data_IF_715730039964
#
_entry.id   IF_715730039964
#
_cell.length_a   1.000
_cell.length_b   1.000
_cell.length_c   1.000
_cell.angle_alpha   90.00
_cell.angle_beta   90.00
_cell.angle_gamma   90.00
#
_symmetry.space_group_name_H-M   'P 1'
#
loop_
_entity.id
_entity.type
_entity.pdbx_description
1 polymer ?
#
# COMPACT_ATOMS: atom_id res chain seq x y z
N UNK A 1 57.44 -28.94 43.33
CA UNK A 1 57.60 -28.26 44.84
C UNK A 1 56.48 -27.32 44.90
N UNK A 2 55.70 -28.07 46.01
CA UNK A 2 55.28 -27.18 47.13
C UNK A 2 54.63 -25.85 46.86
N UNK A 3 53.49 -25.73 47.70
CA UNK A 3 52.46 -26.20 49.03
C UNK A 3 51.30 -26.11 48.74
N UNK A 4 50.43 -26.46 49.73
CA UNK A 4 49.03 -26.65 50.04
C UNK A 4 48.94 -25.15 50.71
N UNK A 5 47.92 -24.50 50.93
CA UNK A 5 46.97 -24.60 52.26
C UNK A 5 46.11 -23.88 52.18
N UNK A 6 44.96 -24.91 52.84
CA UNK A 6 43.66 -24.90 53.09
C UNK A 6 43.50 -23.97 54.17
N UNK A 7 42.27 -23.68 54.14
CA UNK A 7 40.78 -23.05 55.84
C UNK A 7 40.31 -22.10 55.24
N UNK A 8 39.52 -21.65 55.74
CA UNK A 8 38.64 -22.44 56.79
C UNK A 8 36.63 -21.83 56.59
N UNK A 9 35.94 -22.81 56.92
CA UNK A 9 34.46 -22.24 56.86
C UNK A 9 34.22 -21.36 58.12
N UNK A 10 33.07 -20.86 58.07
CA UNK A 10 32.25 -20.46 58.97
C UNK A 10 31.37 -20.04 58.53
N UNK A 11 30.16 -21.22 59.36
CA UNK A 11 28.64 -20.85 58.93
C UNK A 11 28.08 -20.00 60.13
N UNK A 12 27.30 -18.86 59.74
CA UNK A 12 26.32 -17.96 61.19
C UNK A 12 24.75 -18.65 60.10
N UNK A 13 24.03 -19.77 60.37
CA UNK A 13 23.19 -19.52 60.88
C UNK A 13 22.07 -18.57 61.57
N UNK A 14 21.26 -17.33 60.81
CA UNK A 14 20.40 -17.00 61.61
C UNK A 14 18.59 -16.76 61.24
N UNK A 15 17.52 -17.61 61.88
CA UNK A 15 16.68 -17.47 62.28
C UNK A 15 15.60 -16.64 61.48
N UNK A 16 15.07 -17.30 61.25
CA UNK A 16 13.28 -17.07 60.67
C UNK A 16 12.35 -16.43 61.60
N UNK A 17 11.72 -15.19 60.62
CA UNK A 17 10.65 -14.39 60.86
C UNK A 17 9.63 -14.43 60.04
N UNK A 18 8.65 -15.54 60.02
CA UNK A 18 7.43 -15.84 59.41
C UNK A 18 6.66 -14.24 59.80
N UNK A 19 6.33 -13.54 59.12
CA UNK A 19 5.57 -12.23 59.34
C UNK A 19 4.23 -12.75 58.15
N UNK A 20 3.46 -13.34 58.26
CA UNK A 20 1.93 -13.91 57.44
C UNK A 20 1.66 -12.34 57.83
N UNK A 21 1.60 -11.15 56.66
CA UNK A 21 0.79 -10.67 56.80
C UNK A 21 -0.74 -11.25 55.28
N UNK A 22 -1.44 -11.74 55.49
CA UNK A 22 -3.05 -11.72 54.80
C UNK A 22 -2.88 -9.99 54.06
N UNK A 23 -2.67 -10.24 52.64
CA UNK A 23 -3.06 -9.23 52.01
C UNK A 23 -4.24 -9.63 51.07
N UNK A 24 -5.26 -8.51 50.96
CA UNK A 24 -6.55 -8.98 50.48
C UNK A 24 -5.91 -9.17 49.06
N UNK A 25 -6.57 -10.32 48.73
CA UNK A 25 -6.46 -10.65 46.88
C UNK A 25 -7.15 -9.42 45.93
N UNK A 26 -6.77 -8.13 45.66
CA UNK A 26 -7.26 -7.11 44.67
C UNK A 26 -7.37 -8.01 44.14
N UNK A 27 -8.26 -8.76 42.53
CA UNK A 27 -8.01 -9.18 41.55
C UNK A 27 -8.32 -7.43 40.75
N UNK A 28 -6.75 -7.09 40.48
CA UNK A 28 -6.52 -5.82 39.59
C UNK A 28 -6.81 -7.13 38.48
N UNK A 29 -7.91 -6.55 37.80
CA UNK A 29 -7.80 -6.85 36.32
C UNK A 29 -6.56 -5.86 35.68
N UNK A 30 -5.64 -6.56 35.46
CA UNK A 30 -4.80 -5.57 34.79
C UNK A 30 -5.15 -5.57 33.40
N UNK A 31 -5.75 -4.68 32.80
CA UNK A 31 -5.79 -4.84 31.27
C UNK A 31 -4.51 -4.26 30.88
N UNK A 32 -4.10 -5.51 30.05
CA UNK A 32 -3.03 -5.45 29.14
C UNK A 32 -2.69 -4.33 28.86
N UNK A 33 -2.96 -3.16 28.21
CA UNK A 33 -3.29 -2.60 27.31
C UNK A 33 -1.57 -1.71 28.00
N UNK A 34 -0.75 -1.67 26.15
CA UNK A 34 0.08 -1.14 26.02
C UNK A 34 0.01 0.44 26.41
N UNK A 35 1.54 1.17 27.27
CA UNK A 35 1.32 2.62 27.60
C UNK A 35 1.33 3.01 26.22
N UNK A 36 1.54 2.71 25.33
CA UNK A 36 1.77 3.67 24.19
C UNK A 36 1.34 2.93 22.72
N UNK A 37 1.13 3.42 21.29
CA UNK A 37 0.97 2.92 20.32
C UNK A 37 1.54 3.48 19.35
N UNK A 38 2.33 2.80 18.18
CA UNK A 38 3.28 3.12 17.28
C UNK A 38 1.92 3.10 15.86
N UNK A 39 1.84 4.31 15.10
CA UNK A 39 1.44 3.99 13.79
C UNK A 39 2.38 4.21 12.87
N UNK A 40 2.87 3.39 12.23
CA UNK A 40 4.09 3.41 11.17
C UNK A 40 2.99 3.73 9.57
N UNK A 41 3.94 4.70 9.04
CA UNK A 41 3.34 5.29 7.56
C UNK A 41 4.68 4.68 6.23
N UNK A 42 3.46 4.08 5.85
CA UNK A 42 4.65 4.19 4.42
C UNK A 42 5.04 5.13 3.70
N UNK A 43 6.51 5.31 2.88
CA UNK A 43 6.69 6.85 2.44
C UNK A 43 6.07 7.20 1.43
N UNK A 44 5.81 8.63 1.12
CA UNK A 44 4.70 9.03 -0.11
C UNK A 44 5.60 10.22 -0.45
N UNK A 45 6.01 10.23 -1.53
CA UNK A 45 6.48 11.00 -2.37
C UNK A 45 5.58 12.52 -2.82
N UNK A 46 4.21 12.63 -2.05
CA UNK A 46 3.91 13.55 -2.32
C UNK A 46 3.77 14.82 -0.81
N UNK A 47 4.05 14.04 0.03
CA UNK A 47 4.01 14.34 1.05
C UNK A 47 5.10 14.39 2.07
N UNK A 48 5.96 16.07 1.84
CA UNK A 48 7.04 15.88 2.52
C UNK A 48 7.08 15.64 4.05
N UNK A 49 5.69 15.97 4.75
CA UNK A 49 6.06 15.39 6.67
C UNK A 49 4.73 14.88 6.35
N UNK A 50 4.72 13.58 6.30
CA UNK A 50 3.11 13.32 6.53
C UNK A 50 3.36 12.43 8.01
N UNK A 51 4.07 12.62 8.78
CA UNK A 51 3.86 12.66 10.53
C UNK A 51 3.20 13.07 10.80
N UNK A 52 3.50 14.72 10.44
CA UNK A 52 2.30 16.40 10.47
C UNK A 52 1.00 16.11 9.66
N UNK A 53 1.07 15.60 8.47
CA UNK A 53 -0.33 15.28 8.36
C UNK A 53 -1.19 14.13 8.97
N UNK A 54 -0.34 13.14 9.09
CA UNK A 54 -1.14 12.26 10.11
C UNK A 54 -1.50 12.54 11.68
N UNK A 55 -0.96 13.74 11.85
CA UNK A 55 -1.22 14.28 13.20
C UNK A 55 -2.78 13.79 13.81
N UNK A 56 -3.77 14.70 12.97
CA UNK A 56 -4.86 14.66 13.62
C UNK A 56 -5.43 12.77 13.85
N UNK A 57 -5.29 12.00 12.91
CA UNK A 57 -5.42 10.86 13.01
C UNK A 57 -4.78 10.28 14.51
N UNK A 58 -3.90 10.41 14.91
CA UNK A 58 -2.84 10.33 16.05
C UNK A 58 -3.60 10.44 17.18
N UNK A 59 -3.80 11.94 17.03
CA UNK A 59 -4.31 12.32 18.16
C UNK A 59 -5.60 11.82 18.29
N UNK A 60 -6.56 11.92 17.51
CA UNK A 60 -7.88 11.41 17.70
C UNK A 60 -7.83 10.32 18.17
N UNK A 61 -6.87 8.94 17.79
CA UNK A 61 -6.59 7.43 18.47
C UNK A 61 -6.26 8.03 19.85
N UNK A 62 -5.67 8.78 19.86
CA UNK A 62 -5.08 8.76 21.52
C UNK A 62 -6.10 9.34 22.36
N UNK A 63 -7.02 10.18 22.11
CA UNK A 63 -8.34 10.55 22.82
C UNK A 63 -9.08 9.92 23.03
N UNK A 64 -9.42 9.02 22.00
CA UNK A 64 -10.61 7.44 22.28
C UNK A 64 -10.05 6.75 22.91
N UNK A 65 -8.60 5.89 22.96
CA UNK A 65 -8.09 4.94 23.31
C UNK A 65 -7.82 5.03 24.94
N UNK A 66 -7.44 6.39 25.33
CA UNK A 66 -6.81 7.12 25.90
C UNK A 66 -5.35 6.03 26.37
N UNK A 67 -4.48 6.30 24.87
CA UNK A 67 -3.30 5.42 25.01
C UNK A 67 -2.83 6.49 24.16
N UNK A 68 -1.21 6.71 24.48
CA UNK A 68 -0.47 8.02 23.56
C UNK A 68 -0.14 6.82 21.67
N UNK A 69 -0.95 7.13 20.63
CA UNK A 69 -0.50 6.83 19.54
C UNK A 69 0.75 7.54 18.84
N UNK A 70 1.81 7.49 18.77
CA UNK A 70 2.43 7.99 18.05
C UNK A 70 3.34 8.04 16.55
N UNK A 71 2.77 8.68 15.33
CA UNK A 71 2.65 8.10 13.85
C UNK A 71 4.60 8.36 13.47
N UNK A 72 5.22 7.20 12.83
CA UNK A 72 6.51 7.37 12.11
C UNK A 72 6.44 7.04 11.03
N UNK A 73 7.21 7.90 9.96
CA UNK A 73 7.36 7.27 8.67
C UNK A 73 8.27 6.20 8.72
N UNK A 74 8.15 5.19 7.60
CA UNK A 74 9.21 4.07 7.35
C UNK A 74 10.26 5.07 6.29
N UNK A 75 11.79 4.32 6.51
CA UNK A 75 12.10 4.61 5.15
C UNK A 75 11.75 3.78 3.89
N UNK A 76 11.02 2.57 3.37
CA UNK A 76 10.74 2.31 2.63
C UNK A 76 9.38 1.58 3.29
N UNK A 77 8.56 0.53 2.05
CA UNK A 77 7.71 -0.30 2.19
C UNK A 77 7.83 -1.34 2.65
N UNK A 78 9.12 -1.71 3.04
CA UNK A 78 9.83 -3.54 3.85
C UNK A 78 9.84 -3.11 4.87
N UNK A 79 10.34 -1.86 5.23
CA UNK A 79 10.45 -1.41 6.69
C UNK A 79 8.92 -0.91 7.69
N UNK A 80 8.22 -0.95 6.70
CA UNK A 80 6.81 -1.06 7.59
C UNK A 80 6.58 -2.24 8.47
N UNK A 81 6.68 -3.70 7.23
CA UNK A 81 6.44 -4.91 7.64
C UNK A 81 7.44 -5.44 8.93
N UNK A 82 8.70 -4.99 8.24
CA UNK A 82 9.78 -5.24 9.67
C UNK A 82 9.37 -4.58 11.02
N UNK A 83 8.86 -3.45 11.06
CA UNK A 83 8.55 -2.42 11.82
C UNK A 83 7.40 -3.16 13.26
N UNK A 84 6.32 -3.91 12.28
CA UNK A 84 4.93 -4.99 12.32
C UNK A 84 5.68 -5.69 13.38
N UNK A 85 6.78 -6.94 12.82
CA UNK A 85 7.34 -7.99 12.98
C UNK A 85 8.27 -7.93 14.18
N UNK A 86 8.74 -6.68 14.54
CA UNK A 86 9.90 -6.54 15.30
C UNK A 86 9.02 -5.86 16.40
N UNK A 87 8.00 -5.60 16.79
CA UNK A 87 7.16 -4.14 17.75
C UNK A 87 7.30 -3.54 18.00
N UNK A 88 8.42 -2.55 16.65
CA UNK A 88 8.37 -1.18 16.52
C UNK A 88 7.38 -0.72 16.26
N UNK A 89 6.47 -1.09 15.63
CA UNK A 89 5.04 -0.38 14.85
C UNK A 89 3.92 -1.69 15.65
N UNK A 90 2.91 -1.11 16.12
CA UNK A 90 1.65 -1.45 16.31
C UNK A 90 0.77 -1.86 15.36
N UNK A 91 0.66 -0.77 14.84
CA UNK A 91 0.05 -0.13 13.73
C UNK A 91 0.26 -0.29 12.35
N UNK A 92 -0.01 0.12 10.93
CA UNK A 92 0.48 0.45 9.63
C UNK A 92 -0.71 0.85 8.86
N UNK A 93 -0.20 2.18 8.28
CA UNK A 93 -0.86 2.07 6.90
C UNK A 93 0.01 1.70 5.82
N UNK A 94 -0.60 1.16 5.18
CA UNK A 94 0.49 0.44 3.73
C UNK A 94 -0.39 -0.32 2.71
N UNK A 95 0.11 -0.65 1.75
CA UNK A 95 -0.03 -1.06 0.33
C UNK A 95 -0.20 -2.41 0.81
N UNK A 96 -1.29 -2.96 -0.08
CA UNK A 96 -1.69 -4.21 -0.39
C UNK A 96 -1.05 -5.67 0.35
N UNK A 97 0.61 -5.23 -0.91
CA UNK A 97 1.64 -6.27 -0.84
C UNK A 97 2.28 -6.09 0.59
N UNK A 98 2.30 -5.27 1.23
CA UNK A 98 2.68 -5.12 2.68
C UNK A 98 1.82 -5.82 3.91
N UNK A 99 0.46 -5.58 3.81
CA UNK A 99 -0.71 -6.17 4.59
C UNK A 99 -0.36 -8.06 4.38
N UNK A 100 -0.15 -8.18 2.92
CA UNK A 100 0.06 -9.55 2.73
C UNK A 100 0.98 -10.01 3.54
N UNK A 101 2.02 -9.63 3.10
CA UNK A 101 3.42 -9.73 3.85
C UNK A 101 3.40 -10.05 5.20
N UNK A 102 2.60 -8.57 6.15
CA UNK A 102 2.75 -8.82 7.71
C UNK A 102 2.14 -9.95 7.81
N UNK A 103 0.88 -10.28 7.02
CA UNK A 103 0.24 -11.57 7.54
C UNK A 103 0.89 -12.59 7.54
N UNK A 104 1.81 -12.93 6.45
CA UNK A 104 2.40 -14.44 6.40
C UNK A 104 3.69 -14.29 6.64
N UNK A 105 4.26 -12.96 7.38
CA UNK A 105 5.56 -13.24 8.17
C UNK A 105 5.48 -13.41 9.14
N UNK A 106 4.20 -12.64 10.17
CA UNK A 106 4.11 -11.69 11.47
C UNK A 106 3.11 -12.67 11.95
N UNK A 107 2.02 -13.28 11.54
CA UNK A 107 0.62 -13.29 11.52
C UNK A 107 0.18 -11.78 12.12
N UNK A 108 0.16 -10.90 11.51
CA UNK A 108 -0.28 -9.41 11.57
C UNK A 108 -1.71 -9.79 10.73
N UNK A 109 -2.70 -8.55 11.33
CA UNK A 109 -3.94 -8.67 10.91
C UNK A 109 -4.34 -7.59 10.04
N UNK A 110 -4.73 -7.78 8.52
CA UNK A 110 -5.26 -6.63 7.88
C UNK A 110 -6.59 -6.49 8.30
N UNK A 111 -7.12 -5.27 8.72
CA UNK A 111 -8.23 -5.25 9.40
C UNK A 111 -9.31 -4.21 8.31
N UNK A 112 -8.63 -3.39 7.75
CA UNK A 112 -9.17 -2.41 6.64
C UNK A 112 -8.50 -2.10 5.50
N UNK A 113 -8.97 -1.75 4.62
CA UNK A 113 -8.62 -1.84 3.01
C UNK A 113 -8.73 0.07 3.03
N UNK A 114 -8.31 0.17 1.95
CA UNK A 114 -7.96 1.99 1.75
C UNK A 114 -9.73 2.07 0.76
N UNK A 115 -10.22 2.68 0.87
CA UNK A 115 -11.37 2.99 -0.47
C UNK A 115 -10.89 4.70 -1.19
N UNK A 116 -10.91 4.61 -2.11
CA UNK A 116 -10.52 5.87 -2.72
C UNK A 116 -11.91 6.13 -3.84
N UNK A 117 -12.52 7.39 -3.59
CA UNK A 117 -12.76 7.81 -4.94
C UNK A 117 -14.46 6.33 -5.06
N UNK A 118 -14.73 6.00 -4.06
CA UNK A 118 -16.07 4.90 -3.76
C UNK A 118 -15.23 3.49 -4.48
N UNK A 119 -14.03 2.83 -4.77
CA UNK A 119 -12.99 1.93 -4.95
C UNK A 119 -12.29 1.79 -4.16
N UNK A 120 -12.43 -0.19 -3.79
CA UNK A 120 -11.03 -0.73 -2.68
C UNK A 120 -10.51 -1.29 -3.41
N UNK A 121 -9.67 -1.23 -4.85
CA UNK A 121 -9.65 -1.65 -5.43
C UNK A 121 -8.93 -0.86 -6.86
N UNK A 122 -7.66 -0.86 -7.49
CA UNK A 122 -7.65 0.07 -9.10
C UNK A 122 -6.79 -1.33 -10.14
N UNK A 123 -6.82 -0.50 -11.10
CA UNK A 123 -6.37 -1.41 -12.28
C UNK A 123 -4.65 -0.95 -12.56
N UNK A 124 -3.95 -1.32 -13.03
CA UNK A 124 -3.06 -0.71 -13.55
C UNK A 124 -3.30 -0.52 -15.34
N UNK A 125 -2.84 0.50 -15.80
CA UNK A 125 -3.25 1.21 -16.94
C UNK A 125 -2.05 0.81 -18.18
N UNK A 126 -2.08 1.21 -19.61
CA UNK A 126 -1.47 0.47 -20.62
C UNK A 126 -1.43 1.85 -21.10
N UNK A 127 -1.07 3.13 -20.90
CA UNK A 127 -1.05 4.14 -21.91
C UNK A 127 -0.53 4.50 -23.02
N UNK A 128 -0.52 5.08 -24.19
CA UNK A 128 0.09 4.97 -25.53
C UNK A 128 0.09 6.67 -26.02
N UNK A 129 0.46 7.02 -26.69
CA UNK A 129 0.88 8.12 -27.59
C UNK A 129 0.58 7.91 -29.15
N UNK A 130 0.78 6.36 -29.57
CA UNK A 130 0.35 5.77 -30.69
C UNK A 130 -0.93 5.25 -31.14
N UNK A 131 -2.26 5.52 -30.96
CA UNK A 131 -3.62 4.75 -31.01
C UNK A 131 -3.58 4.05 -32.04
N UNK A 132 -3.14 4.26 -33.42
CA UNK A 132 -3.14 3.88 -34.81
C UNK A 132 -2.60 2.34 -34.51
N UNK A 133 -1.59 2.20 -33.88
CA UNK A 133 -0.71 0.89 -33.14
C UNK A 133 -1.83 0.14 -32.21
N UNK A 134 -2.44 0.54 -31.06
CA UNK A 134 -2.57 -0.29 -30.43
C UNK A 134 -4.12 -0.10 -30.36
N UNK A 135 -5.04 1.29 -30.84
CA UNK A 135 -6.63 0.93 -30.62
C UNK A 135 -7.02 0.00 -32.24
N UNK A 136 -7.89 -0.83 -31.42
CA UNK A 136 -8.90 -1.40 -32.98
C UNK A 136 -9.91 -0.59 -33.09
N UNK A 137 -10.21 0.24 -31.74
CA UNK A 137 -11.70 1.34 -32.69
C UNK A 137 -11.27 2.85 -32.13
N UNK A 138 -11.68 4.00 -32.37
CA UNK A 138 -11.56 5.28 -32.76
C UNK A 138 -11.64 5.48 -31.26
N UNK A 139 -10.50 6.47 -30.59
CA UNK A 139 -10.26 6.84 -29.17
C UNK A 139 -11.83 7.39 -28.69
N UNK A 140 -12.45 7.01 -27.63
CA UNK A 140 -13.45 8.04 -27.22
C UNK A 140 -12.96 8.54 -25.83
N UNK A 141 -13.60 9.77 -25.80
CA UNK A 141 -13.18 10.85 -25.14
C UNK A 141 -13.99 10.48 -23.50
N UNK A 142 -14.03 10.11 -22.09
CA UNK A 142 -14.89 10.02 -21.14
C UNK A 142 -14.66 10.98 -20.06
N UNK A 143 -15.09 11.31 -19.40
CA UNK A 143 -15.13 12.76 -17.69
C UNK A 143 -14.91 11.69 -17.08
N UNK A 144 -13.28 11.61 -16.52
CA UNK A 144 -12.67 11.18 -14.94
C UNK A 144 -13.22 12.31 -13.73
N UNK A 145 -14.04 11.08 -13.26
CA UNK A 145 -14.78 12.25 -12.31
C UNK A 145 -14.29 12.89 -11.08
N UNK A 146 -12.90 12.09 -10.67
CA UNK A 146 -12.37 12.62 -9.66
C UNK A 146 -11.32 14.02 -10.29
N UNK A 147 -10.82 14.11 -11.21
CA UNK A 147 -10.26 15.39 -11.75
C UNK A 147 -11.50 16.46 -12.84
N UNK A 148 -12.66 15.97 -13.09
CA UNK A 148 -13.64 16.22 -14.47
C UNK A 148 -12.93 16.70 -15.23
N UNK A 149 -11.93 15.85 -15.87
CA UNK A 149 -11.40 16.14 -17.29
C UNK A 149 -11.47 15.13 -18.02
N UNK A 150 -11.55 15.13 -19.10
CA UNK A 150 -11.79 14.28 -20.05
C UNK A 150 -10.87 13.63 -20.72
N UNK A 151 -10.35 12.61 -20.73
CA UNK A 151 -9.53 11.70 -20.96
C UNK A 151 -9.76 10.50 -22.61
N UNK A 152 -8.94 10.41 -23.62
CA UNK A 152 -9.28 9.25 -24.10
C UNK A 152 -9.22 8.29 -24.15
N UNK A 153 -9.71 7.07 -24.45
CA UNK A 153 -9.84 5.48 -24.03
C UNK A 153 -10.37 5.07 -25.47
N UNK A 154 -9.70 3.47 -25.61
CA UNK A 154 -9.72 2.69 -26.59
C UNK A 154 -10.14 1.49 -26.37
N UNK A 155 -10.73 0.35 -27.19
CA UNK A 155 -10.67 -1.14 -26.86
C UNK A 155 -11.63 -1.54 -25.63
N UNK A 156 -12.63 -0.55 -25.36
CA UNK A 156 -13.66 -1.14 -24.51
C UNK A 156 -13.30 -0.50 -22.87
N UNK A 157 -12.09 0.17 -22.76
CA UNK A 157 -11.30 0.86 -22.25
C UNK A 157 -12.37 1.92 -21.78
N UNK A 158 -12.67 2.53 -20.31
CA UNK A 158 -12.90 3.57 -19.80
C UNK A 158 -12.68 4.48 -18.70
N UNK A 159 -13.52 4.73 -18.39
CA UNK A 159 -12.92 5.84 -16.89
C UNK A 159 -12.96 4.78 -15.41
N UNK A 160 -11.91 5.01 -14.53
CA UNK A 160 -11.85 4.20 -13.65
C UNK A 160 -13.49 3.85 -13.24
N UNK A 161 -14.09 4.72 -12.66
CA UNK A 161 -16.04 4.24 -12.89
C UNK A 161 -16.41 3.79 -13.49
N UNK A 162 -16.19 3.46 -14.43
CA UNK A 162 -16.55 2.85 -15.67
C UNK A 162 -16.16 1.53 -15.92
N UNK A 163 -14.74 1.42 -15.58
CA UNK A 163 -14.31 0.01 -15.50
C UNK A 163 -14.62 -1.22 -15.46
N UNK A 164 -15.28 -1.81 -16.29
CA UNK A 164 -15.31 -3.32 -16.18
C UNK A 164 -14.68 -4.57 -16.27
N UNK A 165 -13.35 -4.25 -16.33
CA UNK A 165 -12.28 -4.79 -16.54
C UNK A 165 -11.52 -4.63 -18.09
N UNK A 166 -10.54 -5.36 -18.05
CA UNK A 166 -9.66 -5.78 -19.74
C UNK A 166 -10.52 -5.38 -20.60
N UNK A 167 -11.48 -5.86 -21.06
CA UNK A 167 -12.38 -6.63 -22.03
C UNK A 167 -11.37 -7.24 -23.15
N UNK A 168 -11.94 -8.44 -24.20
CA UNK A 168 -11.32 -9.23 -25.18
C UNK A 168 -10.12 -8.03 -25.91
N UNK A 169 -10.65 -6.80 -26.06
CA UNK A 169 -10.01 -5.80 -27.36
C UNK A 169 -8.67 -5.56 -26.70
N UNK A 170 -8.95 -5.06 -25.37
CA UNK A 170 -7.76 -4.56 -24.34
C UNK A 170 -6.33 -5.60 -24.44
N UNK A 171 -6.61 -6.85 -24.01
CA UNK A 171 -5.83 -8.29 -24.01
C UNK A 171 -5.20 -8.46 -25.53
N UNK A 172 -6.32 -7.98 -26.62
CA UNK A 172 -5.22 -8.79 -27.82
C UNK A 172 -4.32 -7.37 -28.40
N UNK A 173 -4.68 -5.98 -27.73
CA UNK A 173 -4.11 -4.80 -27.95
C UNK A 173 -2.33 -5.01 -27.40
N UNK A 174 -2.38 -5.58 -26.34
CA UNK A 174 -1.04 -6.56 -25.61
C UNK A 174 -0.36 -6.75 -26.38
N UNK A 175 -0.79 -7.59 -27.41
CA UNK A 175 0.13 -8.32 -27.89
C UNK A 175 0.74 -7.99 -29.18
N UNK A 176 0.37 -6.07 -29.79
CA UNK A 176 1.13 -5.64 -30.38
C UNK A 176 2.52 -4.82 -29.95
N UNK A 177 2.73 -5.21 -28.40
CA UNK A 177 3.68 -4.89 -27.43
C UNK A 177 5.12 -5.91 -27.57
N UNK A 178 6.23 -5.51 -28.51
CA UNK A 178 6.64 -6.44 -29.45
C UNK A 178 8.58 -6.35 -28.55
N UNK A 179 9.65 -6.34 -28.93
CA UNK A 179 10.98 -6.21 -28.73
C UNK A 179 11.27 -5.14 -29.74
N UNK A 180 10.81 -4.50 -30.28
CA UNK A 180 10.83 -3.12 -30.83
C UNK A 180 10.19 -2.27 -30.07
N UNK A 181 9.06 -2.37 -29.36
CA UNK A 181 8.03 -1.37 -28.52
C UNK A 181 9.34 -1.00 -27.25
N UNK A 182 9.27 0.53 -27.29
CA UNK A 182 10.02 1.32 -25.77
C UNK A 182 8.91 1.33 -24.95
N UNK A 183 9.01 0.80 -23.71
CA UNK A 183 7.80 0.75 -22.47
C UNK A 183 8.82 1.63 -21.63
N UNK A 184 7.97 2.70 -21.04
CA UNK A 184 8.19 3.50 -19.34
C UNK A 184 7.86 2.04 -18.29
N UNK A 185 8.46 2.05 -17.51
CA UNK A 185 8.54 1.14 -16.61
C UNK A 185 9.00 1.54 -15.14
N UNK A 186 8.26 1.49 -14.10
CA UNK A 186 8.90 1.94 -12.55
C UNK A 186 10.15 0.24 -12.09
N UNK A 187 10.16 0.63 -11.12
CA UNK A 187 10.58 -0.64 -10.06
C UNK A 187 10.20 -1.94 -9.74
N UNK A 188 10.99 -2.77 -9.81
CA UNK A 188 9.88 -3.83 -10.00
C UNK A 188 9.01 -4.09 -8.74
N UNK A 189 9.25 -3.12 -7.55
CA UNK A 189 8.12 -3.26 -6.71
C UNK A 189 7.21 -2.27 -6.92
N UNK A 190 6.94 -2.06 -7.61
CA UNK A 190 5.54 -1.01 -8.24
C UNK A 190 4.77 -1.65 -8.56
N UNK A 191 3.86 -2.27 -7.82
CA UNK A 191 2.18 -2.77 -8.71
C UNK A 191 2.07 -2.63 -9.73
N UNK A 192 1.33 -1.06 -10.30
CA UNK A 192 1.18 -0.89 -11.00
C UNK A 192 2.07 -0.12 -11.93
N UNK A 193 3.18 0.23 -12.08
CA UNK A 193 4.03 0.69 -12.56
C UNK A 193 5.28 -0.43 -13.54
N UNK A 194 5.04 -1.97 -12.74
CA UNK A 194 5.70 -2.89 -13.36
C UNK A 194 4.81 -4.73 -12.88
N UNK A 195 4.43 -4.63 -11.82
CA UNK A 195 3.77 -6.12 -11.53
C UNK A 195 2.85 -6.87 -11.90
N UNK A 196 2.12 -5.33 -12.37
CA UNK A 196 0.55 -5.72 -12.58
C UNK A 196 0.63 -5.79 -14.37
N UNK A 197 1.11 -4.82 -14.94
CA UNK A 197 2.03 -4.83 -15.90
C UNK A 197 2.58 -5.86 -16.68
N UNK A 198 3.59 -6.68 -16.16
CA UNK A 198 4.33 -7.68 -16.37
C UNK A 198 3.36 -9.06 -16.30
N UNK A 199 2.74 -9.23 -15.35
CA UNK A 199 1.86 -10.33 -15.37
C UNK A 199 0.51 -10.29 -16.60
N UNK A 200 0.24 -9.31 -16.83
CA UNK A 200 -0.61 -9.18 -18.21
C UNK A 200 -0.42 -9.15 -19.15
N UNK A 201 0.99 -9.10 -19.48
CA UNK A 201 1.91 -9.09 -20.72
C UNK A 201 2.51 -10.63 -21.24
N UNK A 202 3.01 -11.50 -19.56
CA UNK A 202 3.38 -12.37 -19.90
C UNK A 202 1.77 -13.85 -19.71
N UNK A 203 0.89 -13.37 -19.39
CA UNK A 203 -0.23 -13.69 -19.70
C UNK A 203 -0.95 -14.05 -21.55
N UNK A 204 -0.44 -13.09 -21.93
CA UNK A 204 -0.42 -12.89 -23.23
C UNK A 204 0.88 -13.46 -24.49
N UNK A 205 1.92 -14.10 -23.72
CA UNK A 205 2.92 -14.58 -23.90
C UNK A 205 4.14 -13.92 -24.75
N UNK A 206 4.07 -12.67 -23.88
CA UNK A 206 4.79 -11.53 -24.36
C UNK A 206 6.02 -11.55 -23.47
N UNK A 207 7.31 -11.42 -23.86
CA UNK A 207 8.61 -11.83 -23.25
C UNK A 207 9.29 -10.45 -22.78
N UNK A 208 9.04 -9.98 -21.70
CA UNK A 208 9.14 -9.12 -20.94
C UNK A 208 10.63 -8.46 -21.16
N UNK A 209 11.25 -9.43 -21.18
CA UNK A 209 13.06 -9.17 -20.74
C UNK A 209 13.55 -8.94 -22.30
N UNK A 210 12.39 -8.94 -22.99
CA UNK A 210 13.16 -8.55 -24.66
C UNK A 210 12.70 -7.23 -24.92
N UNK A 211 11.70 -6.94 -24.26
CA UNK A 211 11.22 -5.34 -24.49
C UNK A 211 12.66 -3.92 -24.09
N UNK A 212 12.60 -3.46 -24.93
CA UNK A 212 13.03 -1.99 -24.60
C UNK A 212 12.72 -1.10 -23.72
N UNK A 213 13.32 -1.05 -22.42
CA UNK A 213 12.70 -0.66 -21.07
C UNK A 213 13.18 0.96 -21.17
N UNK A 214 12.52 1.79 -20.75
CA UNK A 214 13.08 3.28 -20.52
C UNK A 214 12.73 2.97 -18.79
N UNK A 215 13.84 3.35 -17.99
CA UNK A 215 13.13 3.28 -16.71
C UNK A 215 12.43 4.59 -16.33
N UNK A 216 11.77 4.43 -15.08
CA UNK A 216 11.17 5.69 -14.39
C UNK A 216 11.31 5.49 -13.05
N UNK A 217 10.69 6.64 -12.20
CA UNK A 217 10.75 6.45 -10.85
C UNK A 217 9.65 6.51 -10.31
N UNK A 218 8.09 7.05 -11.36
CA UNK A 218 7.05 7.52 -10.74
C UNK A 218 6.16 7.29 -11.60
N UNK A 219 4.87 7.26 -11.19
CA UNK A 219 3.59 6.76 -11.96
C UNK A 219 3.80 8.36 -13.07
N UNK A 220 3.67 9.40 -12.55
CA UNK A 220 3.43 10.45 -13.49
C UNK A 220 4.91 10.14 -14.55
N UNK A 221 6.43 10.35 -14.01
CA UNK A 221 7.13 9.79 -14.78
C UNK A 221 7.08 9.00 -15.95
N UNK A 222 6.32 8.11 -15.90
CA UNK A 222 5.76 7.19 -16.59
C UNK A 222 5.24 7.63 -18.09
N UNK A 223 4.14 8.49 -17.55
CA UNK A 223 3.06 9.17 -18.02
C UNK A 223 3.41 10.40 -19.30
N UNK A 224 4.51 10.75 -18.34
CA UNK A 224 5.34 12.28 -19.20
C UNK A 224 6.19 11.80 -20.09
N UNK A 225 7.31 9.92 -20.09
CA UNK A 225 7.80 9.67 -20.90
C UNK A 225 7.27 9.44 -22.13
N UNK A 226 5.66 8.94 -22.10
CA UNK A 226 5.00 8.30 -22.91
C UNK A 226 4.62 9.82 -23.98
N UNK A 227 4.38 10.73 -22.99
CA UNK A 227 4.09 12.41 -23.47
C UNK A 227 5.06 13.02 -24.47
N UNK A 228 6.30 12.88 -23.98
CA UNK A 228 7.35 13.30 -24.39
C UNK A 228 8.00 12.70 -25.33
N UNK A 229 7.42 11.42 -26.19
CA UNK A 229 7.78 10.30 -26.91
C UNK A 229 9.38 9.42 -27.09
N UNK A 230 9.65 9.58 -25.59
CA UNK A 230 10.74 8.67 -24.82
C UNK A 230 10.42 7.02 -24.79
N UNK A 231 8.85 7.25 -24.48
CA UNK A 231 8.81 5.41 -24.59
C UNK A 231 7.53 5.58 -25.66
N UNK A 232 6.88 4.81 -26.13
CA UNK A 232 5.21 4.08 -26.75
C UNK A 232 4.45 3.62 -25.80
N UNK A 233 4.81 2.88 -24.90
CA UNK A 233 3.98 2.53 -23.76
C UNK A 233 4.20 2.94 -22.47
N UNK A 234 3.60 3.41 -21.64
CA UNK A 234 3.79 3.87 -20.19
C UNK A 234 2.59 2.94 -19.79
N UNK A 235 3.32 2.49 -18.38
CA UNK A 235 2.41 1.64 -17.01
C UNK A 235 2.15 2.83 -15.95
N UNK A 236 0.82 2.86 -15.77
CA UNK A 236 0.79 3.64 -14.34
C UNK A 236 -0.75 3.00 -13.22
N UNK A 237 -1.18 3.51 -12.56
CA UNK A 237 -2.13 3.17 -12.05
C UNK A 237 -2.84 3.88 -12.55
N UNK A 238 -4.15 3.76 -12.64
CA UNK A 238 -5.63 4.55 -13.67
C UNK A 238 -6.48 5.86 -12.77
N UNK A 239 -6.44 6.81 -12.73
CA UNK A 239 -5.96 7.16 -14.02
C UNK A 239 -4.79 8.41 -14.08
N UNK A 240 -3.33 7.95 -14.00
CA UNK A 240 -2.61 9.10 -13.11
C UNK A 240 -2.08 10.17 -14.63
N UNK A 241 -2.71 10.19 -15.73
CA UNK A 241 -2.88 11.10 -16.29
C UNK A 241 -3.63 12.53 -15.38
N UNK A 242 -4.50 12.24 -14.33
CA UNK A 242 -5.03 13.15 -14.00
C UNK A 242 -3.87 13.89 -12.85
N UNK A 243 -2.95 13.25 -12.54
CA UNK A 243 -2.01 13.86 -11.37
C UNK A 243 -0.76 15.24 -12.22
N UNK A 244 -0.66 15.08 -13.74
CA UNK A 244 -0.16 15.61 -14.36
C UNK A 244 -0.33 17.28 -14.74
N UNK A 245 -0.04 18.17 -13.83
CA UNK A 245 0.18 19.34 -14.16
C UNK A 245 -0.01 20.36 -15.38
N UNK A 246 -1.57 20.78 -15.75
CA UNK A 246 -1.99 21.12 -17.27
C UNK A 246 -1.05 22.56 -18.21
N UNK A 247 -0.36 23.20 -16.98
CA UNK A 247 0.98 23.59 -17.36
C UNK A 247 2.51 23.11 -17.84
N UNK A 248 2.48 21.61 -17.55
CA UNK A 248 3.68 20.89 -18.38
C UNK A 248 2.88 20.07 -19.08
N UNK A 249 1.60 19.66 -18.93
CA UNK A 249 1.68 18.59 -20.83
C UNK A 249 -0.28 19.34 -20.86
N UNK A 250 -0.14 20.77 -21.48
CA UNK A 250 -1.71 21.06 -21.61
C UNK A 250 -2.78 20.71 -22.93
N UNK A 251 -1.75 19.57 -23.46
CA UNK A 251 -2.45 18.51 -24.73
C UNK A 251 -1.89 17.13 -24.41
N UNK A 252 -2.36 17.18 -22.77
CA UNK A 252 -1.47 15.12 -22.52
C UNK A 252 -2.96 14.46 -22.96
N UNK A 253 -4.64 15.18 -22.29
CA UNK A 253 -5.40 14.43 -22.49
C UNK A 253 -5.88 14.21 -24.14
N UNK A 254 -5.82 15.05 -24.85
CA UNK A 254 -5.75 15.06 -26.78
C UNK A 254 -5.12 13.52 -27.17
N UNK A 255 -3.81 13.82 -26.52
CA UNK A 255 -2.62 13.15 -26.91
C UNK A 255 -2.61 11.66 -26.19
N UNK A 256 -2.83 11.11 -25.18
CA UNK A 256 -2.57 10.13 -24.58
C UNK A 256 -3.87 9.45 -24.35
N UNK A 257 -3.68 7.98 -25.14
CA UNK A 257 -4.70 7.24 -24.90
C UNK A 257 -4.72 6.08 -24.12
N UNK A 258 -5.67 5.43 -23.17
CA UNK A 258 -5.70 4.21 -22.26
C UNK A 258 -5.95 3.08 -23.70
N UNK A 259 -5.75 2.04 -23.96
CA UNK A 259 -6.02 1.51 -24.37
C UNK A 259 -6.49 -0.12 -24.05
N UNK A 260 -5.62 -0.34 -22.44
CA UNK A 260 -5.94 -1.67 -22.20
C UNK A 260 -5.49 -1.58 -20.52
N UNK A 261 -6.41 -2.05 -19.82
CA UNK A 261 -6.20 -2.16 -18.13
C UNK A 261 -5.45 -3.52 -17.49
N UNK A 262 -4.85 -3.71 -16.30
CA UNK A 262 -4.70 -4.82 -15.81
C UNK A 262 -5.49 -5.11 -15.08
N UNK A 263 -5.53 -6.92 -14.86
CA UNK A 263 -6.56 -7.46 -13.82
C UNK A 263 -6.63 -6.16 -12.47
N UNK A 264 -7.46 -6.23 -11.54
CA UNK A 264 -8.20 -5.56 -10.86
C UNK A 264 -6.91 -5.75 -9.46
N UNK A 265 -6.26 -4.52 -8.77
CA UNK A 265 -5.33 -5.05 -7.58
C UNK A 265 -5.97 -4.45 -6.36
N UNK A 266 -6.16 -4.57 -4.71
CA UNK A 266 -6.61 -4.19 -3.92
C UNK A 266 -5.92 -2.71 -3.91
N UNK A 267 -6.47 -1.70 -3.48
CA UNK A 267 -5.84 -0.26 -2.55
C UNK A 267 -5.13 -0.87 -1.68
N UNK A 268 -4.11 -0.17 -0.50
CA UNK A 268 -3.96 -0.87 0.69
C UNK A 268 -4.81 -0.50 1.86
N UNK A 269 -3.94 -0.46 3.13
CA UNK A 269 -4.72 -0.40 4.02
C UNK A 269 -4.06 -0.05 5.05
N UNK A 270 -5.03 -1.36 6.59
CA UNK A 270 -4.29 -0.99 7.85
C UNK A 270 -4.13 -2.59 8.30
N UNK A 271 -3.55 -2.48 8.64
CA UNK A 271 -2.85 -3.88 9.12
C UNK A 271 -2.29 -3.70 10.98
N UNK A 272 -2.57 -4.89 11.38
CA UNK A 272 -2.52 -4.51 13.04
C UNK A 272 -1.28 -5.91 13.74
N UNK A 273 -0.75 -5.20 14.28
CA UNK A 273 0.37 -6.47 15.03
C UNK A 273 -0.30 -7.52 15.81
N UNK A 274 -0.02 -8.74 15.64
CA UNK A 274 -0.93 -9.72 16.71
C UNK A 274 -0.34 -9.56 18.01
N UNK A 275 0.66 -9.09 18.30
CA UNK A 275 1.36 -8.72 19.55
C UNK A 275 -0.03 -7.29 20.36
N UNK A 276 -0.60 -6.62 19.54
CA UNK A 276 -1.87 -5.87 20.22
C UNK A 276 -3.16 -7.20 20.75
N UNK A 277 -3.55 -6.66 21.74
CA UNK A 277 -4.74 -7.33 22.16
C UNK A 277 -6.19 -7.47 21.27
N UNK A 278 -6.16 -8.65 21.40
CA UNK A 278 -7.69 -8.55 20.22
C UNK A 278 -9.01 -7.37 20.61
N UNK A 279 -9.16 -6.94 22.05
CA UNK A 279 -10.20 -5.89 22.40
C UNK A 279 -9.89 -4.63 22.12
N UNK A 280 -8.60 -4.05 22.43
CA UNK A 280 -7.89 -3.39 21.99
C UNK A 280 -7.77 -3.07 19.99
N UNK A 281 -7.46 -4.35 19.45
CA UNK A 281 -7.45 -4.42 18.23
C UNK A 281 -8.82 -4.11 17.38
N UNK A 282 -10.14 -4.63 17.95
CA UNK A 282 -11.31 -4.38 18.15
C UNK A 282 -11.29 -2.39 17.86
N UNK A 283 -11.34 -2.18 19.07
CA UNK A 283 -11.73 -0.77 19.36
C UNK A 283 -10.74 -0.03 18.14
N UNK A 284 -9.21 -0.02 17.70
CA UNK A 284 -8.68 0.68 17.26
C UNK A 284 -9.12 0.54 15.53
N UNK A 285 -9.58 -1.03 15.07
CA UNK A 285 -10.32 -1.02 13.85
C UNK A 285 -11.32 -0.22 13.73
N UNK A 286 -12.44 -0.02 14.92
CA UNK A 286 -13.70 0.47 14.68
C UNK A 286 -13.59 1.96 14.62
N UNK A 287 -12.14 3.00 15.32
CA UNK A 287 -12.20 4.13 15.79
C UNK A 287 -11.26 4.55 13.97
N UNK A 288 -10.68 3.63 13.40
CA UNK A 288 -10.18 3.97 12.50
C UNK A 288 -11.25 3.75 10.98
N UNK A 289 -12.25 3.01 11.07
CA UNK A 289 -13.42 2.43 9.91
C UNK A 289 -14.20 4.11 9.80
N UNK A 290 -14.37 4.77 11.38
CA UNK A 290 -15.12 5.71 11.49
C UNK A 290 -14.69 7.23 11.32
N UNK A 291 -13.42 7.16 11.08
CA UNK A 291 -12.43 8.37 11.07
C UNK A 291 -12.94 9.31 9.91
N UNK A 292 -13.45 8.91 8.84
CA UNK A 292 -13.46 9.30 7.48
C UNK A 292 -14.73 10.67 7.63
N UNK A 293 -15.83 9.97 8.67
CA UNK A 293 -16.44 10.92 9.18
C UNK A 293 -16.37 12.19 10.43
N UNK A 294 -15.06 11.94 10.75
CA UNK A 294 -14.44 12.68 12.11
C UNK A 294 -13.70 13.67 10.97
N UNK A 295 -12.55 13.56 10.43
CA UNK A 295 -11.81 14.58 9.33
C UNK A 295 -11.67 13.63 7.78
N UNK A 296 -12.51 13.97 6.76
CA UNK A 296 -12.04 13.89 5.64
C UNK A 296 -10.96 14.10 4.96
N UNK A 297 -10.45 15.73 5.17
CA UNK A 297 -9.35 16.08 5.16
C UNK A 297 -8.33 15.26 5.16
N UNK A 298 -7.79 15.30 6.57
CA UNK A 298 -6.97 14.57 6.75
C UNK A 298 -6.52 12.66 6.50
N UNK A 299 -7.41 12.31 5.90
CA UNK A 299 -7.77 11.36 4.83
C UNK A 299 -7.44 11.44 3.76
N UNK A 300 -7.86 12.16 3.28
CA UNK A 300 -7.29 12.34 1.79
C UNK A 300 -5.72 13.04 1.92
N UNK A 301 -5.40 13.67 2.23
CA UNK A 301 -3.93 14.15 2.84
C UNK A 301 -3.01 12.80 2.73
N UNK A 302 -3.58 12.15 3.76
CA UNK A 302 -2.44 10.71 3.86
C UNK A 302 -2.07 10.27 2.74
N UNK A 303 -2.61 9.81 2.00
CA UNK A 303 -2.82 8.71 0.86
C UNK A 303 -4.04 8.74 -0.42
N UNK A 304 -4.69 10.05 -0.67
CA UNK A 304 -5.69 9.70 -1.31
C UNK A 304 -6.64 9.13 -0.57
N UNK A 305 -6.78 8.57 0.51
CA UNK A 305 -8.07 7.61 1.22
C UNK A 305 -9.31 8.67 1.53
N UNK A 306 -10.29 8.26 0.70
CA UNK A 306 -11.46 8.59 0.97
C UNK A 306 -12.66 8.13 2.19
N UNK A 307 -12.37 6.59 2.55
CA UNK A 307 -12.74 5.90 3.27
C UNK A 307 -12.27 4.59 3.56
N UNK A 308 -12.30 4.17 4.93
CA UNK A 308 -11.57 2.90 5.44
C UNK A 308 -12.96 1.88 5.19
N UNK A 309 -12.84 0.70 4.69
CA UNK A 309 -13.91 -0.51 4.38
C UNK A 309 -13.00 -1.88 5.30
N UNK A 310 -13.98 -2.67 6.08
CA UNK A 310 -13.52 -3.79 6.19
C UNK A 310 -12.47 -4.92 5.35
N UNK A 311 -11.31 -5.13 5.74
CA UNK A 311 -10.13 -5.92 4.46
C UNK A 311 -11.14 -7.32 4.14
N UNK A 312 -10.96 -7.58 3.00
CA UNK A 312 -11.49 -8.47 2.38
C UNK A 312 -10.01 -9.84 2.24
N UNK A 313 -10.24 -10.76 2.49
CA UNK A 313 -9.27 -11.87 2.58
C UNK A 313 -9.03 -12.01 1.05
N UNK A 314 -10.29 -11.91 0.17
CA UNK A 314 -9.46 -12.40 -1.04
C UNK A 314 -8.91 -10.91 -1.74
N UNK A 315 -8.71 -9.93 -1.70
CA UNK A 315 -8.03 -8.85 -1.58
C UNK A 315 -6.91 -9.31 -1.33
N UNK A 316 -6.45 -9.77 0.23
CA UNK A 316 -5.42 -10.02 0.43
C UNK A 316 -4.60 -11.09 -0.26
N UNK A 317 -5.50 -12.23 -0.76
CA UNK A 317 -5.33 -13.45 -1.68
C UNK A 317 -4.40 -12.68 -2.57
N UNK A 318 -5.04 -11.88 -4.00
CA UNK A 318 -4.78 -11.24 -5.00
C UNK A 318 -3.24 -10.45 -4.33
N UNK A 319 -3.46 -9.75 -3.46
CA UNK A 319 -1.93 -9.56 -3.38
C UNK A 319 -0.70 -10.20 -2.69
N UNK A 320 -1.15 -11.16 -2.42
CA UNK A 320 -0.13 -12.62 -2.23
C UNK A 320 0.22 -12.96 -3.16
N UNK A 321 -0.39 -13.38 -4.41
CA UNK A 321 -0.43 -13.89 -5.55
C UNK A 321 0.55 -13.24 -6.02
N UNK A 322 0.55 -11.55 -6.16
CA UNK A 322 1.58 -10.86 -6.38
C UNK A 322 2.94 -10.99 -6.00
N UNK A 323 2.90 -11.21 -4.99
CA UNK A 323 4.03 -11.07 -3.95
C UNK A 323 4.72 -11.76 -4.38
N UNK A 324 4.03 -13.38 -4.43
CA UNK A 324 4.76 -14.81 -4.57
C UNK A 324 5.78 -14.68 -5.91
N UNK A 325 4.73 -13.85 -7.03
CA UNK A 325 5.22 -14.13 -8.63
C UNK A 325 6.52 -13.59 -8.64
N UNK A 326 6.91 -12.56 -7.54
CA UNK A 326 7.95 -11.33 -7.45
C UNK A 326 8.55 -11.62 -6.39
N UNK A 327 9.10 -12.66 -5.65
CA UNK A 327 9.77 -12.57 -4.54
C UNK A 327 11.04 -13.29 -4.85
N UNK A 328 11.17 -13.55 -6.22
CA UNK A 328 12.32 -14.39 -6.53
C UNK A 328 13.50 -13.25 -6.27
#
# INVERSE_FOLDING_TARGET
MRRFTALAASALALSLSLTACSSDSSSTDGSNSPDKLTLALIPNEKVNDLVTTAKPLTDYLSEELGIEVEGVVTKDYQAAVEAIGSGQADIAIASAAQLASAEDMYGAHAVLQDERFGADSYAGQFVTNNPDKYCEDEPVASTYAASGADYLYCNGTATPEENKGQGPKGLEALKKIDGETTVAMLGATSPAGYQLPVMAMESQGIDVDSLKKVPVTSNDASIMAVYNGDAEVGFSFWDARSTIDASEAPDLAEKLVVFGYTDMYPNGGVVISDEVPEDLRGQITDLMDGFSEVDPDTMSAIFDITDWVPAKQESIDMARKVNERFAQ
#
